data_IF_191030408937
#
_entry.id   IF_191030408937
#
_cell.length_a   1.000
_cell.length_b   1.000
_cell.length_c   1.000
_cell.angle_alpha   90.00
_cell.angle_beta   90.00
_cell.angle_gamma   90.00
#
_symmetry.space_group_name_H-M   'P 1'
#
loop_
_entity.id
_entity.type
_entity.pdbx_description
1 polymer ?
#
# COMPACT_ATOMS: atom_id res chain seq x y z
N UNK A 1 1.00 -3.89 9.61
CA UNK A 1 2.74 -4.83 9.10
C UNK A 1 3.12 -4.68 9.96
N UNK A 2 3.53 -6.04 10.61
CA UNK A 2 5.04 -6.36 11.99
C UNK A 2 5.93 -7.08 11.36
N UNK A 3 7.41 -6.82 11.57
CA UNK A 3 8.39 -7.67 11.17
C UNK A 3 8.25 -8.95 12.01
N UNK A 4 8.01 -10.23 11.68
CA UNK A 4 8.12 -11.64 11.82
C UNK A 4 8.81 -11.79 13.18
N UNK A 5 10.42 -11.40 13.19
CA UNK A 5 11.09 -11.22 14.29
C UNK A 5 10.15 -10.37 15.53
N UNK A 6 9.83 -9.52 14.94
CA UNK A 6 9.33 -8.61 16.51
C UNK A 6 8.36 -9.37 17.14
N UNK A 7 7.87 -10.05 16.47
CA UNK A 7 6.33 -10.73 17.09
C UNK A 7 6.76 -11.75 18.35
N UNK A 8 7.69 -11.75 19.01
CA UNK A 8 8.13 -12.86 20.09
C UNK A 8 8.41 -11.66 21.33
N UNK A 9 8.49 -10.28 20.82
CA UNK A 9 8.83 -9.16 21.58
C UNK A 9 7.30 -8.97 22.93
N UNK A 10 7.50 -9.37 23.80
CA UNK A 10 6.82 -9.23 24.85
C UNK A 10 5.59 -7.71 24.57
N UNK A 11 6.68 -6.46 24.68
CA UNK A 11 5.23 -5.37 24.57
C UNK A 11 5.23 -5.14 23.30
N UNK A 12 5.48 -6.21 22.27
CA UNK A 12 4.81 -5.71 20.69
C UNK A 12 3.89 -6.43 21.35
N UNK A 13 3.66 -8.27 21.65
CA UNK A 13 2.33 -8.63 21.57
C UNK A 13 1.14 -8.13 23.06
N UNK A 14 1.52 -7.28 23.85
CA UNK A 14 0.39 -6.77 24.73
C UNK A 14 0.06 -5.34 24.14
N UNK A 15 0.66 -4.65 23.38
CA UNK A 15 0.39 -3.21 21.93
C UNK A 15 -0.42 -4.05 21.00
N UNK A 16 -0.30 -5.17 20.86
CA UNK A 16 -1.00 -5.95 19.61
C UNK A 16 -2.52 -6.47 20.00
N UNK A 17 -2.76 -7.12 21.57
CA UNK A 17 -3.45 -7.55 22.10
C UNK A 17 -4.74 -6.66 22.42
N UNK A 18 -4.36 -5.37 22.30
CA UNK A 18 -4.70 -4.07 23.16
C UNK A 18 -5.41 -3.67 21.35
N UNK A 19 -4.76 -3.63 20.31
CA UNK A 19 -5.66 -3.43 19.29
C UNK A 19 -6.69 -4.38 18.74
N UNK A 20 -6.19 -5.27 19.18
CA UNK A 20 -7.41 -6.62 19.04
C UNK A 20 -8.68 -6.39 19.05
N UNK A 21 -8.52 -6.30 20.88
CA UNK A 21 -9.48 -6.20 21.58
C UNK A 21 -10.32 -4.47 21.20
N UNK A 22 -9.89 -3.76 20.53
CA UNK A 22 -10.12 -2.75 20.17
C UNK A 22 -11.31 -3.09 18.85
N UNK A 23 -10.44 -3.58 17.76
CA UNK A 23 -11.48 -3.77 16.88
C UNK A 23 -12.10 -4.49 16.85
N UNK A 24 -11.84 -6.15 17.50
CA UNK A 24 -12.92 -7.14 17.71
C UNK A 24 -14.24 -6.53 18.26
N UNK A 25 -14.17 -6.01 19.08
CA UNK A 25 -15.03 -5.20 19.93
C UNK A 25 -16.60 -4.43 19.46
N UNK A 26 -15.74 -3.88 18.08
CA UNK A 26 -16.64 -3.34 17.64
C UNK A 26 -16.94 -3.94 15.99
N UNK A 27 -17.03 -4.85 16.26
CA UNK A 27 -17.34 -6.01 14.92
C UNK A 27 -16.57 -5.85 13.80
N UNK A 28 -15.01 -5.15 14.05
CA UNK A 28 -14.12 -5.24 12.83
C UNK A 28 -13.06 -6.76 12.75
N UNK A 29 -12.64 -7.23 11.76
CA UNK A 29 -11.94 -7.99 12.00
C UNK A 29 -10.74 -7.74 11.89
N UNK A 30 -9.69 -8.24 12.41
CA UNK A 30 -8.63 -7.98 13.33
C UNK A 30 -7.57 -9.04 12.92
N UNK A 31 -6.08 -8.66 12.27
CA UNK A 31 -5.57 -9.87 11.64
C UNK A 31 -4.23 -9.13 12.07
N UNK A 32 -2.83 -9.82 11.96
CA UNK A 32 -1.61 -9.46 11.96
C UNK A 32 -0.93 -9.64 10.50
N UNK A 33 -0.45 -9.22 9.33
CA UNK A 33 0.09 -9.42 8.58
C UNK A 33 1.76 -9.60 8.59
N UNK A 34 2.61 -10.17 8.22
CA UNK A 34 4.12 -10.08 7.83
C UNK A 34 4.38 -10.05 6.32
N UNK A 35 5.35 -9.97 6.55
CA UNK A 35 6.27 -10.38 5.15
C UNK A 35 6.15 -11.89 4.88
N UNK A 36 5.84 -12.93 5.88
CA UNK A 36 5.42 -14.27 5.19
C UNK A 36 4.25 -14.14 4.69
N UNK A 37 3.16 -13.57 4.88
CA UNK A 37 1.88 -14.08 4.54
C UNK A 37 1.45 -13.61 2.94
N UNK A 38 2.92 -12.37 2.82
CA UNK A 38 2.90 -11.88 1.53
C UNK A 38 3.08 -12.82 -0.07
N UNK A 39 2.88 -12.93 -0.97
CA UNK A 39 3.01 -13.33 -2.19
C UNK A 39 4.59 -12.78 -2.32
N UNK A 40 5.28 -13.95 -2.72
CA UNK A 40 6.85 -13.65 -3.11
C UNK A 40 7.06 -12.67 -4.39
N UNK A 41 6.06 -13.09 -5.42
CA UNK A 41 6.02 -11.66 -6.47
C UNK A 41 5.57 -10.55 -6.24
N UNK A 42 5.01 -10.60 -5.03
CA UNK A 42 4.25 -9.02 -4.51
C UNK A 42 5.42 -8.11 -3.87
N UNK A 43 6.35 -9.02 -3.34
CA UNK A 43 7.61 -8.68 -2.44
C UNK A 43 8.23 -8.55 -3.67
N UNK A 44 8.97 -8.98 -4.39
CA UNK A 44 9.58 -8.71 -5.20
C UNK A 44 9.57 -7.50 -6.52
N UNK A 45 8.14 -7.39 -6.57
CA UNK A 45 7.74 -6.12 -7.31
C UNK A 45 7.69 -4.50 -6.47
N UNK A 46 7.43 -5.09 -4.98
CA UNK A 46 7.54 -3.97 -3.91
C UNK A 46 8.86 -3.30 -4.24
N UNK A 47 9.56 -4.05 -3.89
CA UNK A 47 11.25 -4.19 -3.36
C UNK A 47 12.24 -3.56 -5.14
N UNK A 48 11.54 -3.95 -5.86
CA UNK A 48 11.81 -3.12 -7.15
C UNK A 48 11.38 -1.94 -7.61
N UNK A 49 9.91 -1.40 -7.11
CA UNK A 49 9.59 -0.10 -7.28
C UNK A 49 10.22 0.88 -5.83
N UNK A 50 10.80 0.15 -5.13
CA UNK A 50 11.15 0.88 -3.74
C UNK A 50 12.77 1.51 -3.65
N UNK A 51 13.14 1.37 -4.63
CA UNK A 51 14.11 2.21 -5.14
C UNK A 51 15.06 3.36 -4.85
N UNK A 52 16.05 4.18 -5.03
CA UNK A 52 15.83 5.67 -5.07
C UNK A 52 15.29 6.57 -5.74
N UNK A 53 15.22 5.90 -7.10
CA UNK A 53 14.25 6.16 -8.01
C UNK A 53 12.61 6.58 -8.22
N UNK A 54 12.26 6.02 -6.55
CA UNK A 54 10.93 6.75 -6.21
C UNK A 54 11.05 7.98 -5.99
N UNK A 55 12.14 8.21 -5.76
CA UNK A 55 12.26 9.80 -4.45
C UNK A 55 13.13 10.77 -5.44
N UNK A 56 13.82 10.02 -6.19
CA UNK A 56 14.17 11.42 -7.47
C UNK A 56 12.81 12.54 -8.25
N UNK A 57 13.72 13.45 -7.68
CA UNK A 57 12.86 14.96 -8.43
C UNK A 57 12.90 14.48 -10.22
N UNK A 58 11.54 14.81 -11.13
CA UNK A 58 11.82 14.81 -12.40
C UNK A 58 12.62 15.82 -13.00
N UNK A 59 13.82 15.41 -13.62
CA UNK A 59 14.71 16.39 -13.99
C UNK A 59 14.06 16.99 -15.44
N UNK A 60 14.17 18.58 -15.59
CA UNK A 60 13.17 19.36 -16.73
C UNK A 60 13.56 18.31 -17.83
N UNK A 61 14.13 17.93 -18.64
CA UNK A 61 13.96 16.88 -19.58
C UNK A 61 13.30 15.60 -19.80
N UNK A 62 12.98 15.10 -18.14
CA UNK A 62 12.28 13.89 -18.40
C UNK A 62 10.74 13.97 -19.04
N UNK A 63 10.32 15.14 -18.88
CA UNK A 63 8.48 15.12 -19.48
C UNK A 63 8.75 14.60 -20.72
N UNK A 64 9.65 14.97 -21.63
CA UNK A 64 9.78 14.34 -23.42
C UNK A 64 9.78 13.08 -22.97
N UNK A 65 10.78 12.97 -22.33
CA UNK A 65 11.36 11.31 -22.38
C UNK A 65 9.98 10.61 -21.90
N UNK A 66 8.41 10.79 -20.99
CA UNK A 66 7.69 10.41 -20.54
C UNK A 66 6.52 10.50 -21.77
N UNK A 67 7.12 10.91 -22.69
CA UNK A 67 6.18 11.12 -23.70
C UNK A 67 5.76 10.23 -24.68
N UNK A 68 7.08 9.79 -25.00
CA UNK A 68 7.58 8.69 -26.12
C UNK A 68 6.47 7.39 -24.86
N UNK A 69 7.22 7.24 -24.29
CA UNK A 69 6.96 5.57 -23.71
C UNK A 69 5.22 5.40 -23.23
N UNK A 70 4.00 6.62 -23.08
CA UNK A 70 2.98 6.80 -23.87
C UNK A 70 2.34 6.70 -24.42
N UNK A 71 2.68 7.17 -25.90
CA UNK A 71 2.64 6.97 -26.85
C UNK A 71 2.70 5.91 -27.43
N UNK A 72 3.82 4.90 -27.03
CA UNK A 72 4.02 3.55 -27.75
C UNK A 72 2.98 2.85 -26.68
N UNK A 73 2.76 3.06 -25.44
CA UNK A 73 2.02 2.23 -25.01
C UNK A 73 0.23 2.43 -25.26
N UNK A 74 0.34 3.59 -25.73
CA UNK A 74 -1.58 3.87 -26.04
C UNK A 74 -1.66 3.44 -27.76
N UNK A 75 -0.74 2.84 -28.55
CA UNK A 75 -0.17 2.57 -29.66
C UNK A 75 -0.36 0.77 -30.13
N UNK A 76 0.65 0.07 -28.72
CA UNK A 76 1.15 -0.79 -28.99
C UNK A 76 0.91 -1.89 -27.59
N UNK A 77 -0.60 -1.97 -27.37
CA UNK A 77 -0.30 -3.02 -26.05
C UNK A 77 -0.07 -4.58 -26.31
N UNK A 78 0.16 -4.99 -27.57
CA UNK A 78 0.32 -6.30 -27.48
C UNK A 78 2.05 -7.20 -27.94
N UNK A 79 2.98 -5.88 -27.86
CA UNK A 79 4.42 -6.55 -27.53
C UNK A 79 4.71 -6.77 -26.40
N UNK A 80 5.52 -7.30 -26.30
CA UNK A 80 6.35 -8.19 -24.80
C UNK A 80 6.87 -6.72 -24.15
N UNK A 81 6.88 -6.82 -22.69
CA UNK A 81 7.93 -5.55 -22.25
C UNK A 81 9.21 -5.66 -22.65
N UNK A 82 10.16 -6.33 -23.08
CA UNK A 82 11.30 -6.15 -23.14
C UNK A 82 11.38 -6.08 -24.47
N UNK A 83 10.09 -6.37 -25.55
CA UNK A 83 10.35 -5.39 -27.08
C UNK A 83 9.98 -4.37 -27.25
N UNK A 84 9.01 -3.24 -25.84
CA UNK A 84 8.39 -2.51 -25.77
C UNK A 84 9.39 -1.79 -25.67
N UNK A 85 10.32 -1.93 -24.74
CA UNK A 85 11.91 -1.39 -23.74
C UNK A 85 12.55 -0.62 -25.19
N UNK A 86 12.87 -2.09 -25.48
CA UNK A 86 14.00 -2.24 -27.02
C UNK A 86 13.13 -1.30 -28.04
N UNK A 87 12.25 -0.93 -28.21
CA UNK A 87 11.53 -0.24 -29.45
C UNK A 87 11.71 1.32 -29.16
N UNK A 88 11.36 1.35 -28.09
CA UNK A 88 11.17 2.97 -27.22
C UNK A 88 12.82 3.18 -27.47
N UNK A 89 13.49 2.96 -26.62
CA UNK A 89 15.36 2.79 -26.51
C UNK A 89 15.64 2.95 -27.35
N UNK A 90 15.45 2.36 -29.00
CA UNK A 90 15.57 2.93 -30.30
C UNK A 90 15.47 4.36 -30.82
N UNK A 91 14.54 4.81 -30.29
CA UNK A 91 13.60 6.22 -30.59
C UNK A 91 15.02 7.31 -30.44
N UNK A 92 15.00 8.43 -31.20
CA UNK A 92 15.84 9.51 -31.17
C UNK A 92 15.68 10.63 -29.75
N UNK A 93 16.85 10.58 -29.01
CA UNK A 93 16.90 11.43 -27.97
C UNK A 93 16.46 10.19 -26.53
N UNK A 94 16.62 9.01 -26.55
CA UNK A 94 16.80 7.84 -25.50
C UNK A 94 17.66 7.10 -25.31
N UNK A 95 18.70 6.75 -24.38
CA UNK A 95 19.57 5.99 -24.57
C UNK A 95 18.85 4.71 -24.09
N UNK A 96 19.73 3.56 -24.44
CA UNK A 96 19.45 2.08 -24.21
C UNK A 96 19.64 1.84 -22.54
N UNK A 97 18.64 1.50 -22.08
CA UNK A 97 18.22 1.07 -20.85
C UNK A 97 17.25 2.18 -19.94
N UNK A 98 16.71 3.44 -20.72
CA UNK A 98 15.97 4.45 -20.11
C UNK A 98 14.82 4.21 -19.66
N UNK A 99 13.31 3.39 -20.87
CA UNK A 99 12.44 3.20 -21.04
C UNK A 99 12.25 2.38 -19.83
N UNK A 100 13.09 1.20 -19.20
CA UNK A 100 12.92 0.42 -17.70
C UNK A 100 13.04 1.15 -16.67
N UNK A 101 13.61 2.03 -16.90
CA UNK A 101 13.89 3.34 -15.61
C UNK A 101 12.55 3.76 -15.39
N UNK A 102 11.89 4.18 -16.72
CA UNK A 102 10.80 5.59 -16.75
C UNK A 102 9.82 4.39 -17.02
N UNK A 103 9.48 3.32 -16.86
CA UNK A 103 8.02 2.64 -16.70
C UNK A 103 8.16 2.57 -14.88
N UNK A 104 9.53 1.72 -14.51
CA UNK A 104 9.17 1.35 -13.28
C UNK A 104 9.17 3.15 -12.05
N UNK A 105 9.74 4.21 -12.59
CA UNK A 105 8.98 5.33 -12.06
C UNK A 105 7.76 5.85 -12.20
N UNK A 106 6.92 5.22 -13.11
CA UNK A 106 5.75 5.62 -13.69
C UNK A 106 5.00 4.63 -12.66
N UNK A 107 4.72 3.82 -12.52
CA UNK A 107 4.59 2.85 -12.02
C UNK A 107 4.40 2.94 -10.42
N UNK A 108 5.54 3.52 -9.70
CA UNK A 108 6.08 3.69 -8.35
C UNK A 108 5.49 5.13 -7.72
N UNK A 109 5.28 5.82 -9.09
CA UNK A 109 4.32 7.45 -8.70
C UNK A 109 3.27 7.24 -8.84
N UNK A 110 2.55 5.85 -9.36
CA UNK A 110 1.38 5.86 -9.32
C UNK A 110 0.31 6.47 -10.76
N UNK A 111 1.52 7.23 -12.13
CA UNK A 111 0.78 7.50 -12.58
C UNK A 111 0.61 6.45 -13.85
N UNK A 112 1.16 4.99 -13.79
CA UNK A 112 1.40 3.71 -14.40
C UNK A 112 0.42 2.61 -13.14
N UNK A 113 -0.39 1.90 -13.84
CA UNK A 113 -0.51 0.69 -12.93
C UNK A 113 -0.74 -0.10 -14.02
N UNK A 114 -0.44 -1.44 -12.94
CA UNK A 114 -0.46 -3.25 -13.65
C UNK A 114 -0.82 -3.63 -12.49
N UNK A 115 -1.01 -4.90 -12.55
CA UNK A 115 -0.94 -5.86 -11.60
C UNK A 115 0.05 -6.42 -10.96
N UNK A 116 0.49 -5.86 -9.97
CA UNK A 116 1.11 -6.42 -8.72
C UNK A 116 1.77 -7.63 -8.40
N UNK A 117 0.50 -8.66 -8.86
CA UNK A 117 0.64 -10.08 -8.08
C UNK A 117 1.54 -10.79 -9.12
N UNK A 118 1.70 -10.02 -10.43
CA UNK A 118 2.18 -10.62 -11.77
C UNK A 118 3.38 -9.77 -11.79
N UNK A 119 4.78 -10.81 -11.94
CA UNK A 119 6.11 -9.73 -12.35
C UNK A 119 6.01 -8.94 -12.95
N UNK A 120 6.10 -7.99 -13.03
CA UNK A 120 6.63 -6.25 -13.56
C UNK A 120 7.23 -6.57 -14.64
N UNK A 121 8.56 -6.60 -14.05
CA UNK A 121 9.55 -6.59 -14.85
C UNK A 121 10.05 -8.32 -15.89
N UNK A 122 9.22 -8.85 -15.91
CA UNK A 122 9.07 -10.05 -16.71
C UNK A 122 9.38 -9.69 -18.35
N UNK A 123 10.37 -9.86 -18.79
CA UNK A 123 10.40 -9.36 -20.41
C UNK A 123 9.56 -9.79 -21.44
N UNK A 124 9.00 -11.08 -20.78
CA UNK A 124 8.02 -11.84 -21.91
C UNK A 124 6.33 -11.62 -21.94
N UNK A 125 6.26 -10.72 -20.74
CA UNK A 125 4.46 -10.15 -20.19
C UNK A 125 4.57 -9.47 -21.17
N UNK A 126 3.20 -9.06 -21.58
CA UNK A 126 2.98 -8.30 -22.57
C UNK A 126 2.16 -6.72 -21.75
N UNK A 127 2.60 -6.01 -22.73
CA UNK A 127 2.15 -4.44 -22.29
C UNK A 127 0.84 -3.98 -21.95
N UNK A 128 0.14 -4.58 -22.36
CA UNK A 128 -1.60 -4.49 -22.19
C UNK A 128 -1.78 -4.55 -21.52
N UNK A 129 -0.99 -5.10 -19.84
CA UNK A 129 -0.85 -5.49 -18.41
C UNK A 129 -1.00 -4.03 -17.38
N UNK A 130 -0.14 -3.04 -18.36
CA UNK A 130 -0.01 -1.69 -17.95
C UNK A 130 -1.12 -0.62 -18.68
N UNK A 131 -1.40 0.22 -17.85
CA UNK A 131 -2.38 1.16 -18.17
C UNK A 131 -1.90 2.78 -17.54
N UNK A 132 -2.27 3.91 -18.37
CA UNK A 132 -2.28 4.98 -17.87
C UNK A 132 -3.17 5.54 -17.27
N UNK A 133 -2.68 6.13 -15.73
CA UNK A 133 -4.00 6.76 -15.20
C UNK A 133 -3.94 8.20 -15.04
N UNK A 134 -5.10 8.68 -15.09
CA UNK A 134 -4.93 9.85 -15.34
C UNK A 134 -4.94 10.50 -14.02
N UNK A 135 -4.20 11.71 -14.06
CA UNK A 135 -4.08 12.52 -12.91
C UNK A 135 -4.92 13.13 -12.18
N UNK A 136 -6.38 13.10 -12.61
CA UNK A 136 -7.18 14.00 -11.77
C UNK A 136 -7.79 13.25 -10.61
N UNK A 137 -7.38 12.22 -9.90
CA UNK A 137 -7.90 11.99 -8.79
C UNK A 137 -6.60 11.84 -7.72
N UNK A 138 -5.84 13.00 -7.22
CA UNK A 138 -5.20 13.37 -6.29
C UNK A 138 -5.57 14.15 -5.58
N UNK A 139 -7.06 14.20 -5.54
CA UNK A 139 -7.64 15.45 -4.13
C UNK A 139 -7.18 13.75 -3.02
N UNK A 140 -6.13 14.63 -2.28
CA UNK A 140 -5.91 13.95 -0.99
C UNK A 140 -6.76 13.34 -0.15
N UNK A 141 -7.49 12.49 -0.13
CA UNK A 141 -8.36 12.10 0.71
C UNK A 141 -7.55 12.20 2.12
N UNK A 142 -7.39 13.60 2.84
CA UNK A 142 -7.31 13.68 4.20
C UNK A 142 -7.87 12.55 4.54
N UNK A 143 -7.13 11.47 5.44
CA UNK A 143 -8.08 10.69 5.99
C UNK A 143 -8.36 12.06 7.25
N UNK A 144 -9.93 12.50 7.04
CA UNK A 144 -10.60 12.54 8.07
C UNK A 144 -10.95 11.50 9.26
N UNK A 145 -9.51 11.48 10.10
CA UNK A 145 -9.85 10.68 10.92
C UNK A 145 -11.70 10.92 11.39
N UNK A 146 -12.62 9.82 11.54
CA UNK A 146 -13.61 10.00 12.02
C UNK A 146 -13.57 10.91 13.51
N UNK A 147 -13.92 12.48 13.40
CA UNK A 147 -14.19 13.14 14.47
C UNK A 147 -14.62 12.27 15.62
N UNK A 148 -13.65 12.56 16.55
CA UNK A 148 -13.89 11.91 18.29
C UNK A 148 -15.27 13.37 18.32
N UNK A 149 -16.00 13.43 18.07
CA UNK A 149 -17.62 13.59 18.63
C UNK A 149 -17.66 14.07 19.48
N UNK A 150 -17.79 14.67 19.86
CA UNK A 150 -17.98 15.22 21.34
C UNK A 150 -19.13 15.50 20.99
N UNK A 151 -20.06 14.51 21.83
CA UNK A 151 -21.32 14.34 21.64
C UNK A 151 -21.82 14.60 22.89
N UNK A 152 -21.48 16.00 23.70
CA UNK A 152 -22.02 15.83 24.71
C UNK A 152 -23.71 16.10 24.71
N UNK A 153 -23.84 14.62 24.90
CA UNK A 153 -25.46 14.69 25.20
C UNK A 153 -25.37 13.55 26.45
N UNK A 154 -26.27 14.70 27.82
CA UNK A 154 -26.49 14.09 28.93
C UNK A 154 -26.87 12.39 28.66
N UNK A 155 -26.09 11.60 29.43
CA UNK A 155 -27.47 10.05 30.02
C UNK A 155 -26.15 10.11 31.44
N UNK A 156 -26.59 10.47 32.38
CA UNK A 156 -26.44 9.72 33.86
C UNK A 156 -26.32 8.51 33.74
N UNK A 157 -24.98 8.06 34.41
CA UNK A 157 -24.50 7.07 34.63
C UNK A 157 -25.67 6.70 35.60
N UNK A 158 -26.06 5.44 35.65
CA UNK A 158 -26.48 4.84 37.02
C UNK A 158 -25.32 4.73 38.44
N UNK A 159 -25.92 4.69 39.57
CA UNK A 159 -24.55 4.78 40.84
C UNK A 159 -24.49 3.25 40.54
N UNK A 160 -23.04 2.97 40.67
CA UNK A 160 -22.26 2.10 41.24
C UNK A 160 -22.91 1.94 42.45
N UNK A 161 -23.76 0.89 42.51
CA UNK A 161 -24.04 0.36 44.38
C UNK A 161 -22.35 -0.14 45.15
N UNK A 162 -22.61 0.36 46.40
CA UNK A 162 -21.58 -0.13 46.97
C UNK A 162 -21.35 -1.48 47.76
N UNK A 163 -20.76 -2.43 47.74
CA UNK A 163 -20.70 -3.83 48.21
C UNK A 163 -20.98 -3.43 49.46
N UNK A 164 -21.61 -4.15 50.60
CA UNK A 164 -22.15 -4.68 51.95
C UNK A 164 -21.07 -5.45 51.96
N UNK A 165 -20.68 -5.13 53.81
CA UNK A 165 -19.85 -6.67 53.80
C UNK A 165 -20.77 -7.73 54.57
N UNK A 166 -20.63 -8.61 54.27
CA UNK A 166 -21.43 -10.10 54.98
C UNK A 166 -20.79 -10.55 55.86
N UNK A 167 -21.58 -9.63 56.88
CA UNK A 167 -20.96 -10.39 58.49
C UNK A 167 -22.62 -11.81 58.93
N UNK A 168 -21.49 -13.17 59.46
CA UNK A 168 -21.91 -14.23 59.69
C UNK A 168 -23.54 -14.42 60.60
N UNK A 169 -23.95 -15.39 60.79
CA UNK A 169 -24.35 -16.28 61.78
C UNK A 169 -25.26 -17.47 61.12
N UNK A 170 -24.96 -18.38 62.26
CA UNK A 170 -25.18 -19.87 61.95
C UNK A 170 -26.70 -20.36 61.83
N UNK A 171 -27.03 -21.77 61.38
CA UNK A 171 -27.88 -22.46 61.13
C UNK A 171 -27.93 -23.51 62.31
N UNK A 172 -29.19 -24.35 62.62
CA UNK A 172 -29.06 -24.65 63.66
C UNK A 172 -28.94 -26.56 63.97
#
# INVERSE_FOLDING_TARGET
>A
MKPAAGLADRRVLEKLEIERRYWVGRGVDWGIVTQRDLPPVLIQNLTWLAGPWARDEWKSGDVDRVGMPEEALSTDGNVTFGEFCAAVDRRPGMDSGVTIGLIRRLVSTKRWATDLSIMIFDPAQPMSRFRIVSSEAKKVSVWSSPPCAMFCASTTAPPIAPAHPETATPQP
#
